data_IF_484074788603
#
_entry.id   IF_484074788603
#
_cell.length_a   1.000
_cell.length_b   1.000
_cell.length_c   1.000
_cell.angle_alpha   90.00
_cell.angle_beta   90.00
_cell.angle_gamma   90.00
#
_symmetry.space_group_name_H-M   'P 1'
#
loop_
_entity.id
_entity.type
_entity.pdbx_description
1 polymer ?
#
# COMPACT_ATOMS: atom_id res chain seq x y z
N UNK A 1 -16.98 -1.46 21.17
CA UNK A 1 -15.83 -2.22 21.54
C UNK A 1 -14.71 -2.52 20.77
N UNK A 2 -15.26 -3.64 19.97
CA UNK A 2 -14.63 -3.74 18.72
C UNK A 2 -13.37 -2.45 18.21
N UNK A 3 -14.62 -1.72 17.53
CA UNK A 3 -13.32 -0.82 16.61
C UNK A 3 -12.16 0.38 17.37
N UNK A 4 -13.01 0.23 18.92
CA UNK A 4 -12.07 0.69 19.80
C UNK A 4 -10.52 0.10 20.09
N UNK A 5 -10.75 -1.02 20.19
CA UNK A 5 -9.75 -2.01 20.66
C UNK A 5 -8.71 -2.28 19.08
N UNK A 6 -9.28 -2.61 18.04
CA UNK A 6 -8.81 -2.57 16.71
C UNK A 6 -8.10 -1.27 16.69
N UNK A 7 -8.45 0.15 16.75
CA UNK A 7 -7.70 1.85 16.80
C UNK A 7 -6.64 1.54 17.90
N UNK A 8 -6.79 1.35 19.00
CA UNK A 8 -5.86 1.46 19.94
C UNK A 8 -4.63 0.28 19.83
N UNK A 9 -4.73 -0.58 19.00
CA UNK A 9 -3.96 -2.41 18.50
C UNK A 9 -2.89 -1.57 16.95
N UNK A 10 -3.73 -0.88 16.41
CA UNK A 10 -3.22 -0.33 15.11
C UNK A 10 -2.11 0.94 15.79
N UNK A 11 -2.64 1.46 16.64
CA UNK A 11 -1.84 2.44 17.46
C UNK A 11 -0.68 2.24 17.85
N UNK A 12 -0.31 1.25 18.83
CA UNK A 12 0.35 0.65 19.33
C UNK A 12 1.64 -0.04 18.42
N UNK A 13 1.14 -0.81 17.22
CA UNK A 13 2.06 -1.42 16.22
C UNK A 13 2.91 -0.22 15.45
N UNK A 14 1.64 0.98 15.31
CA UNK A 14 2.52 1.97 14.42
C UNK A 14 3.56 2.78 15.61
N UNK A 15 3.70 2.70 17.30
CA UNK A 15 4.62 3.08 17.99
C UNK A 15 5.60 2.30 18.10
N UNK A 16 5.51 1.18 17.77
CA UNK A 16 6.37 0.12 17.93
C UNK A 16 7.52 0.00 16.90
N UNK A 17 6.78 0.41 15.55
CA UNK A 17 7.56 0.34 14.59
C UNK A 17 8.29 1.65 14.42
N UNK A 18 7.73 2.75 14.83
CA UNK A 18 8.45 4.22 14.62
C UNK A 18 9.42 4.16 16.08
N UNK A 19 9.18 3.80 17.13
CA UNK A 19 10.50 3.86 18.19
C UNK A 19 11.41 2.37 17.96
N UNK A 20 11.30 2.08 16.75
CA UNK A 20 11.94 0.79 16.58
C UNK A 20 12.10 -0.89 17.94
N UNK A 21 11.17 0.13 18.63
CA UNK A 21 11.01 -1.05 19.53
C UNK A 21 10.03 -2.27 19.10
N UNK A 22 10.39 -3.54 19.19
CA UNK A 22 9.33 -4.46 18.75
C UNK A 22 9.06 -4.60 17.39
N UNK A 23 9.31 -3.44 16.45
CA UNK A 23 8.96 -3.15 15.24
C UNK A 23 8.69 -4.75 14.26
N UNK A 24 9.43 -5.46 14.44
CA UNK A 24 9.44 -6.74 13.58
C UNK A 24 8.57 -7.49 13.93
N UNK A 25 8.18 -7.66 15.10
CA UNK A 25 6.55 -8.27 15.91
C UNK A 25 5.51 -7.66 14.98
N UNK A 26 5.87 -6.16 15.70
CA UNK A 26 4.79 -4.91 15.17
C UNK A 26 4.48 -5.49 13.75
N UNK A 27 5.41 -5.54 12.96
CA UNK A 27 5.53 -5.69 11.36
C UNK A 27 4.47 -6.83 10.94
N UNK A 28 5.05 -8.15 11.54
CA UNK A 28 4.51 -9.35 11.31
C UNK A 28 3.17 -9.62 11.97
N UNK A 29 2.69 -8.99 12.61
CA UNK A 29 1.50 -9.17 13.32
C UNK A 29 0.44 -8.42 12.92
N UNK A 30 0.56 -6.88 12.00
CA UNK A 30 0.21 -6.47 11.04
C UNK A 30 -0.18 -7.16 10.29
N UNK A 31 0.75 -7.99 9.95
CA UNK A 31 0.72 -8.07 8.19
C UNK A 31 -0.09 -9.95 8.56
N UNK A 32 -0.14 -10.66 9.30
CA UNK A 32 -1.43 -11.39 9.58
C UNK A 32 -2.74 -11.03 9.75
N UNK A 33 -2.90 -10.05 10.54
CA UNK A 33 -4.02 -9.27 11.19
C UNK A 33 -4.49 -8.76 10.06
N UNK A 34 -3.66 -8.59 8.65
CA UNK A 34 -4.38 -7.92 7.22
C UNK A 34 -4.86 -9.28 6.57
N UNK A 35 -3.83 -9.65 6.62
CA UNK A 35 -4.20 -11.19 5.63
C UNK A 35 -5.61 -12.02 6.58
N UNK A 36 -5.63 -12.01 7.37
CA UNK A 36 -7.15 -12.19 8.18
C UNK A 36 -8.27 -11.04 7.85
N UNK A 37 -7.98 -10.28 7.85
CA UNK A 37 -8.97 -9.26 7.43
C UNK A 37 -9.56 -9.77 6.21
N UNK A 38 -8.18 -9.71 4.93
CA UNK A 38 -8.49 -10.14 3.40
C UNK A 38 -9.44 -11.33 3.54
N UNK A 39 -9.08 -12.53 4.28
CA UNK A 39 -9.52 -13.96 4.07
C UNK A 39 -10.54 -13.73 4.74
N UNK A 40 -11.57 -13.50 5.43
CA UNK A 40 -12.51 -13.86 6.17
C UNK A 40 -13.31 -12.69 5.92
N UNK A 41 -13.05 -11.19 5.77
CA UNK A 41 -13.87 -10.21 5.28
C UNK A 41 -13.82 -9.95 4.10
N UNK A 42 -12.85 -9.65 3.36
CA UNK A 42 -13.07 -9.20 1.85
C UNK A 42 -12.63 -9.83 0.86
N UNK A 43 -12.65 -11.48 1.23
CA UNK A 43 -12.72 -12.39 -0.17
C UNK A 43 -14.38 -12.92 0.03
N UNK A 44 -15.23 -13.18 0.85
CA UNK A 44 -16.61 -13.07 0.74
C UNK A 44 -16.83 -12.09 0.21
N UNK A 45 -16.85 -10.68 0.55
CA UNK A 45 -17.79 -8.92 -0.39
C UNK A 45 -17.59 -9.61 -1.92
N UNK A 46 -16.04 -9.99 -2.03
CA UNK A 46 -15.30 -9.73 -3.72
C UNK A 46 -16.04 -10.91 -4.40
N UNK A 47 -16.07 -12.05 -4.03
CA UNK A 47 -17.18 -13.30 -4.52
C UNK A 47 -18.32 -12.73 -4.55
N UNK A 48 -18.87 -12.20 -3.71
CA UNK A 48 -20.38 -11.62 -3.56
C UNK A 48 -21.12 -10.66 -4.29
N UNK A 49 -19.64 -9.31 -4.73
CA UNK A 49 -20.04 -8.48 -5.69
C UNK A 49 -18.87 -8.25 -6.79
N UNK A 50 -18.94 -8.71 -7.56
CA UNK A 50 -17.94 -8.73 -8.20
C UNK A 50 -17.99 -7.75 -9.11
N UNK A 51 -18.70 -7.08 -9.48
CA UNK A 51 -18.96 -6.20 -10.16
C UNK A 51 -18.77 -4.66 -9.35
N UNK A 52 -18.92 -4.25 -8.19
CA UNK A 52 -18.85 -3.47 -7.73
C UNK A 52 -17.32 -2.71 -7.48
N UNK A 53 -17.16 -1.80 -7.60
CA UNK A 53 -15.44 -1.11 -7.55
C UNK A 53 -14.62 -1.40 -5.64
N UNK A 54 -16.21 -1.16 -5.17
CA UNK A 54 -15.64 -0.62 -3.49
C UNK A 54 -14.81 -2.08 -2.99
N UNK A 55 -15.03 -3.44 -3.12
CA UNK A 55 -14.68 -4.59 -2.90
C UNK A 55 -13.18 -4.60 -2.97
N UNK A 56 -12.73 -4.40 -4.97
CA UNK A 56 -11.65 -4.32 -5.71
C UNK A 56 -10.81 -3.39 -4.73
N UNK A 57 -11.35 -2.09 -4.39
CA UNK A 57 -10.62 -0.89 -4.41
C UNK A 57 -9.74 -1.43 -2.43
N UNK A 58 -11.00 -1.61 -1.62
CA UNK A 58 -10.75 -1.81 -0.04
C UNK A 58 -9.97 -3.13 -0.33
N UNK A 59 -10.11 -3.99 -0.75
CA UNK A 59 -9.30 -5.52 -0.71
C UNK A 59 -7.44 -5.73 -1.24
N UNK A 60 -7.65 -4.65 -2.27
CA UNK A 60 -6.13 -4.40 -3.09
C UNK A 60 -5.15 -4.05 -2.40
N UNK A 61 -6.33 -2.61 -1.51
CA UNK A 61 -5.44 -1.70 -0.91
C UNK A 61 -4.65 -2.77 0.44
N UNK A 62 -5.60 -3.33 1.48
CA UNK A 62 -4.99 -4.30 2.43
C UNK A 62 -4.54 -5.26 1.89
N UNK A 63 -3.99 -6.17 0.88
CA UNK A 63 -3.42 -6.77 0.18
C UNK A 63 -1.79 -6.34 0.38
N UNK A 64 -2.41 -5.02 -0.84
CA UNK A 64 -0.84 -3.88 -0.60
C UNK A 64 -0.17 -3.62 0.53
N UNK A 65 -0.98 -2.95 1.32
CA UNK A 65 -0.07 -3.00 2.76
C UNK A 65 0.36 -3.98 3.58
N UNK A 66 0.04 -5.58 3.76
CA UNK A 66 0.18 -6.92 4.22
C UNK A 66 1.33 -7.17 3.30
N UNK A 67 1.25 -6.83 1.98
CA UNK A 67 2.60 -7.26 1.07
C UNK A 67 3.85 -6.06 1.68
N UNK A 68 3.19 -4.76 2.10
CA UNK A 68 4.74 -4.07 2.88
C UNK A 68 4.62 -4.04 4.09
N UNK A 69 4.08 -5.09 4.73
CA UNK A 69 4.17 -5.30 6.30
C UNK A 69 5.41 -6.04 5.81
N UNK A 70 4.94 -6.96 5.40
CA UNK A 70 6.23 -8.11 5.43
C UNK A 70 7.37 -8.09 4.81
N UNK A 71 7.55 -6.71 3.88
CA UNK A 71 9.22 -6.04 3.32
C UNK A 71 9.93 -5.79 4.52
N UNK A 72 8.98 -4.53 5.24
CA UNK A 72 9.29 -3.96 6.55
C UNK A 72 9.90 -4.61 7.20
N UNK A 73 8.78 -6.29 7.87
CA UNK A 73 9.76 -7.02 9.42
C UNK A 73 11.00 -7.85 8.73
N UNK A 74 11.41 -7.61 7.53
CA UNK A 74 12.40 -8.14 6.90
C UNK A 74 13.79 -7.53 6.56
N UNK A 75 13.56 -6.23 6.90
CA UNK A 75 14.23 -5.02 7.14
C UNK A 75 14.68 -4.39 8.39
N UNK A 76 13.64 -5.01 9.16
CA UNK A 76 14.09 -4.83 10.34
C UNK A 76 14.69 -5.63 11.23
N UNK A 77 15.12 -6.48 10.52
CA UNK A 77 15.98 -7.66 10.54
C UNK A 77 17.92 -7.39 10.77
N UNK A 78 18.03 -6.58 10.21
CA UNK A 78 19.36 -5.76 9.67
C UNK A 78 19.84 -5.93 11.08
N UNK A 79 19.82 -5.02 11.79
CA UNK A 79 19.97 -4.45 12.89
C UNK A 79 20.47 -4.70 14.14
N UNK A 80 20.24 -5.96 14.65
CA UNK A 80 20.25 -6.07 16.17
C UNK A 80 20.19 -7.67 16.16
N UNK A 81 20.04 -8.58 15.67
CA UNK A 81 20.76 -10.07 15.62
C UNK A 81 20.56 -10.70 14.23
N UNK A 82 21.59 -10.46 13.77
CA UNK A 82 22.06 -11.72 12.24
C UNK A 82 21.75 -12.93 12.46
N UNK A 83 20.41 -12.88 12.40
CA UNK A 83 20.22 -14.13 11.79
C UNK A 83 20.71 -14.61 10.65
N UNK A 84 21.17 -15.45 10.53
CA UNK A 84 22.17 -16.09 9.11
C UNK A 84 21.53 -15.39 8.06
N UNK A 85 22.62 -15.23 7.00
CA UNK A 85 22.21 -14.90 5.65
C UNK A 85 21.24 -16.41 4.91
N UNK A 86 20.41 -16.19 4.68
CA UNK A 86 19.59 -16.96 3.74
C UNK A 86 18.71 -18.85 4.55
N UNK A 87 17.61 -17.68 5.63
CA UNK A 87 17.03 -18.25 5.91
C UNK A 87 15.95 -17.94 4.67
N UNK A 88 15.96 -18.92 3.63
CA UNK A 88 14.41 -19.20 2.59
C UNK A 88 13.99 -18.31 2.51
N UNK A 89 13.18 -18.58 3.54
CA UNK A 89 11.73 -18.23 4.36
C UNK A 89 11.59 -16.91 3.93
N UNK A 90 12.40 -15.89 4.37
CA UNK A 90 12.41 -14.39 4.68
C UNK A 90 12.55 -13.80 3.05
N UNK A 91 12.98 -14.45 2.13
CA UNK A 91 13.08 -13.91 0.60
C UNK A 91 12.22 -14.18 -0.04
N UNK A 92 11.46 -15.49 0.66
CA UNK A 92 9.92 -15.93 -0.25
C UNK A 92 9.14 -14.72 0.35
N UNK A 93 8.87 -14.45 1.52
CA UNK A 93 7.91 -13.53 1.86
C UNK A 93 8.17 -12.31 1.27
N UNK A 94 9.21 -12.29 1.36
CA UNK A 94 9.81 -10.46 0.93
C UNK A 94 9.70 -10.39 -0.47
N UNK A 95 9.37 -11.63 -1.78
CA UNK A 95 8.92 -12.16 -3.15
C UNK A 95 7.73 -12.05 -2.56
N UNK A 96 7.25 -13.18 -1.98
CA UNK A 96 5.66 -12.59 -2.09
C UNK A 96 5.19 -11.21 -1.69
N UNK A 97 5.35 -10.33 -1.06
CA UNK A 97 4.80 -8.95 -0.75
C UNK A 97 5.30 -8.10 -1.44
N UNK A 98 6.13 -8.37 -2.42
CA UNK A 98 6.23 -7.62 -4.03
C UNK A 98 5.47 -8.21 -4.95
N UNK A 99 5.07 -9.09 -5.09
CA UNK A 99 4.13 -9.47 -6.21
C UNK A 99 2.79 -9.30 -5.86
N UNK A 100 2.32 -9.54 -4.44
CA UNK A 100 1.34 -9.05 -4.42
C UNK A 100 0.60 -7.56 -4.40
N UNK A 101 1.72 -7.09 -3.86
CA UNK A 101 1.64 -5.04 -4.16
C UNK A 101 1.52 -5.08 -5.32
N UNK A 102 2.41 -5.57 -6.80
CA UNK A 102 2.04 -5.35 -7.89
C UNK A 102 0.90 -5.59 -8.34
N UNK A 103 0.57 -6.78 -7.58
CA UNK A 103 -0.78 -7.35 -8.50
C UNK A 103 -2.14 -6.29 -7.90
N UNK A 104 -2.04 -5.96 -6.69
CA UNK A 104 -2.57 -4.55 -6.18
C UNK A 104 -2.78 -3.42 -7.20
N UNK A 105 -1.79 -2.90 -7.50
CA UNK A 105 -1.55 -2.12 -8.71
C UNK A 105 -1.71 -2.38 -10.08
N UNK A 106 -1.68 -3.60 -10.08
CA UNK A 106 -2.72 -3.76 -11.72
C UNK A 106 -4.34 -4.03 -12.00
N UNK A 107 -4.90 -3.95 -10.42
CA UNK A 107 -6.03 -3.77 -10.33
C UNK A 107 -6.54 -2.40 -10.07
N UNK A 108 -5.65 -1.78 -9.38
CA UNK A 108 -6.05 -0.17 -9.34
C UNK A 108 -6.07 0.58 -11.11
N UNK A 109 -4.91 0.38 -11.46
CA UNK A 109 -4.85 0.16 -13.35
C UNK A 109 -6.11 0.06 -14.12
N UNK A 110 -6.34 -1.01 -13.87
CA UNK A 110 -7.75 -1.51 -14.26
C UNK A 110 -8.74 -1.01 -13.93
N UNK A 111 -9.21 -0.31 -12.52
CA UNK A 111 -10.05 0.31 -11.78
C UNK A 111 -9.89 2.35 -12.57
N UNK A 112 -8.97 2.56 -13.13
CA UNK A 112 -8.29 3.92 -13.21
C UNK A 112 -9.15 3.87 -14.98
N UNK A 113 -8.91 3.03 -15.09
CA UNK A 113 -9.39 2.84 -17.15
C UNK A 113 -11.07 2.40 -17.13
N UNK A 114 -11.36 2.05 -16.12
CA UNK A 114 -12.79 1.14 -16.10
C UNK A 114 -13.62 2.70 -15.39
N UNK A 115 -13.35 2.89 -14.41
CA UNK A 115 -13.74 4.59 -13.88
C UNK A 115 -13.17 5.56 -14.10
N UNK A 116 -12.63 5.72 -15.06
CA UNK A 116 -11.71 6.96 -15.68
C UNK A 116 -12.72 8.58 -15.37
N UNK A 117 -14.09 8.49 -16.12
CA UNK A 117 -14.65 9.26 -15.56
C UNK A 117 -15.19 9.77 -13.86
N UNK A 118 -15.39 8.73 -13.22
CA UNK A 118 -15.40 9.51 -11.88
C UNK A 118 -14.23 9.67 -11.49
N UNK A 119 -12.91 9.00 -11.83
CA UNK A 119 -11.72 9.34 -10.93
C UNK A 119 -11.46 10.67 -11.31
N UNK A 120 -11.65 11.30 -12.70
CA UNK A 120 -11.67 12.92 -12.90
C UNK A 120 -12.44 13.60 -12.49
N UNK A 121 -13.30 13.60 -11.51
CA UNK A 121 -14.15 13.94 -10.58
C UNK A 121 -13.81 14.38 -9.09
N UNK A 122 -12.50 13.25 -9.23
CA UNK A 122 -11.93 13.25 -7.56
C UNK A 122 -10.38 14.32 -7.76
N UNK A 123 -10.03 14.23 -9.58
CA UNK A 123 -8.76 15.19 -9.43
C UNK A 123 -9.40 16.61 -9.01
N UNK A 124 -8.68 17.39 -8.18
CA UNK A 124 -8.90 18.91 -8.06
C UNK A 124 -9.42 19.58 -9.01
N UNK A 125 -10.05 20.81 -8.66
CA UNK A 125 -11.07 21.57 -9.99
C UNK A 125 -10.06 22.72 -10.46
N UNK A 126 -8.82 22.74 -10.15
CA UNK A 126 -7.99 24.02 -10.85
C UNK A 126 -6.54 22.88 -11.25
N UNK A 127 -7.00 21.89 -11.57
CA UNK A 127 -5.54 20.77 -12.22
C UNK A 127 -6.64 20.48 -13.61
N UNK A 128 -5.90 21.20 -14.48
CA UNK A 128 -6.29 21.10 -15.94
C UNK A 128 -6.06 19.43 -16.76
N UNK A 129 -7.28 19.07 -17.70
CA UNK A 129 -6.98 17.97 -18.04
C UNK A 129 -7.32 16.77 -17.53
N UNK A 130 -8.08 16.48 -16.39
CA UNK A 130 -8.29 15.73 -15.31
C UNK A 130 -8.34 14.75 -15.83
N UNK A 131 -9.06 13.82 -17.26
CA UNK A 131 -8.83 12.87 -17.74
C UNK A 131 -7.91 11.87 -18.06
N UNK A 132 -7.06 13.30 -18.47
CA UNK A 132 -5.85 12.76 -18.89
C UNK A 132 -4.89 12.25 -17.59
N UNK A 133 -5.45 12.90 -16.45
CA UNK A 133 -4.61 12.09 -14.91
C UNK A 133 -4.89 10.93 -14.52
N UNK A 134 -6.42 11.23 -14.98
CA UNK A 134 -6.93 9.40 -14.33
C UNK A 134 -6.40 8.50 -15.56
N UNK A 135 -6.10 8.34 -16.41
CA UNK A 135 -5.24 7.65 -18.28
C UNK A 135 -4.00 7.49 -17.15
N UNK A 136 -3.50 8.59 -17.24
CA UNK A 136 -2.19 8.61 -16.98
C UNK A 136 -1.31 7.67 -15.76
N UNK A 137 -2.04 7.56 -14.45
CA UNK A 137 -1.85 7.29 -13.31
C UNK A 137 -2.10 5.73 -13.55
N UNK A 138 -3.17 5.32 -13.93
CA UNK A 138 -3.55 3.82 -14.56
C UNK A 138 -2.25 3.36 -15.43
N UNK A 139 -2.07 4.19 -16.19
CA UNK A 139 -0.54 3.43 -16.90
C UNK A 139 0.77 3.16 -15.83
N UNK A 140 1.25 4.55 -15.15
CA UNK A 140 2.11 4.63 -14.53
C UNK A 140 1.64 3.28 -13.24
N UNK A 141 0.78 2.87 -12.32
CA UNK A 141 0.59 1.94 -11.99
C UNK A 141 1.36 0.56 -12.87
N UNK A 142 0.82 -0.02 -14.14
CA UNK A 142 0.84 -0.78 -14.53
C UNK A 142 2.69 -0.75 -14.68
N UNK A 143 3.04 0.55 -14.84
CA UNK A 143 4.67 0.65 -15.28
C UNK A 143 5.08 0.18 -13.88
N UNK A 144 5.05 0.66 -13.07
CA UNK A 144 5.39 0.46 -11.42
C UNK A 144 5.24 -1.41 -11.33
N UNK A 145 4.01 -1.77 -11.55
CA UNK A 145 4.02 -3.42 -11.33
C UNK A 145 5.43 -3.92 -11.89
N UNK A 146 5.09 -3.53 -13.23
CA UNK A 146 6.15 -4.63 -13.86
C UNK A 146 7.60 -4.47 -13.75
N UNK A 147 7.85 -3.00 -12.96
CA UNK A 147 9.10 -2.83 -12.65
C UNK A 147 9.31 -3.57 -11.55
N UNK A 148 8.62 -3.31 -10.68
CA UNK A 148 8.64 -4.23 -9.54
C UNK A 148 8.71 -6.04 -9.55
N UNK A 149 8.34 -6.48 -10.36
CA UNK A 149 7.95 -7.63 -10.82
C UNK A 149 9.23 -8.22 -11.47
N UNK A 150 9.76 -7.32 -12.38
CA UNK A 150 11.47 -8.13 -13.28
C UNK A 150 12.32 -7.56 -12.64
N UNK A 151 12.16 -6.86 -11.57
CA UNK A 151 13.11 -5.87 -10.77
C UNK A 151 13.82 -5.15 -11.67
N UNK A 152 13.44 -4.49 -12.48
CA UNK A 152 14.33 -3.63 -13.71
C UNK A 152 13.61 -2.21 -13.11
N UNK A 153 14.68 -1.76 -12.94
CA UNK A 153 13.82 0.33 -12.50
C UNK A 153 13.62 -0.25 -11.14
N UNK A 154 13.28 -1.03 -10.23
CA UNK A 154 12.38 -1.02 -9.63
C UNK A 154 12.38 -0.34 -7.97
N UNK A 155 13.41 0.02 -7.57
CA UNK A 155 13.93 1.09 -6.53
C UNK A 155 13.48 2.31 -7.30
N UNK A 156 13.53 2.26 -8.35
CA UNK A 156 13.39 4.18 -9.14
C UNK A 156 11.94 4.20 -9.58
N UNK A 157 10.94 3.36 -9.94
CA UNK A 157 9.75 2.79 -10.19
C UNK A 157 8.99 3.05 -8.54
N UNK A 158 9.40 2.60 -7.16
CA UNK A 158 9.15 2.42 -6.13
C UNK A 158 8.83 3.77 -5.49
N UNK A 159 10.30 4.09 -5.58
CA UNK A 159 10.25 5.86 -5.17
C UNK A 159 9.44 6.65 -5.97
N UNK A 160 9.31 6.68 -7.09
CA UNK A 160 8.43 7.61 -8.03
C UNK A 160 6.49 7.22 -7.47
N UNK A 161 6.64 6.05 -7.46
CA UNK A 161 5.12 5.82 -7.16
C UNK A 161 4.73 6.02 -5.67
N UNK A 162 5.68 6.03 -4.51
CA UNK A 162 5.49 6.52 -3.35
C UNK A 162 5.45 8.32 -3.30
N UNK A 163 6.09 8.85 -3.84
CA UNK A 163 6.23 10.03 -4.34
C UNK A 163 4.30 10.75 -4.94
N UNK A 164 4.00 9.95 -5.72
CA UNK A 164 3.18 10.22 -6.56
C UNK A 164 1.92 10.29 -5.00
N UNK A 165 1.73 8.85 -4.78
CA UNK A 165 0.88 8.70 -3.31
C UNK A 165 0.69 10.22 -2.35
N UNK A 166 2.01 10.05 -2.06
CA UNK A 166 2.02 11.13 -1.25
C UNK A 166 1.54 12.76 -1.61
N UNK A 167 2.11 12.99 -2.80
CA UNK A 167 1.19 14.25 -3.90
C UNK A 167 -0.17 14.12 -3.63
N UNK A 168 -0.77 12.98 -3.70
CA UNK A 168 -2.27 12.82 -3.48
C UNK A 168 -2.49 12.77 -2.13
N UNK A 169 -1.94 12.78 -1.46
CA UNK A 169 -2.13 12.85 0.22
C UNK A 169 -2.27 14.91 0.41
N UNK A 170 -1.23 15.11 0.08
CA UNK A 170 -1.41 16.55 0.10
C UNK A 170 -2.15 17.37 -0.60
N UNK A 171 -2.69 17.29 -2.12
CA UNK A 171 -3.39 18.00 -2.66
C UNK A 171 -4.59 17.09 -2.99
N UNK A 172 -5.14 16.04 -2.92
CA UNK A 172 -6.30 15.73 -2.76
C UNK A 172 -6.60 15.23 -1.45
N UNK A 173 -6.17 14.28 -0.65
CA UNK A 173 -7.49 13.67 0.17
C UNK A 173 -7.08 15.25 1.73
N UNK A 174 -5.68 15.52 1.95
CA UNK A 174 -5.89 16.52 2.75
C UNK A 174 -6.90 17.40 3.00
N UNK A 175 -7.12 18.30 1.65
CA UNK A 175 -7.78 18.99 1.52
C UNK A 175 -9.44 18.94 1.86
N UNK A 176 -10.19 17.71 1.06
CA UNK A 176 -11.11 17.18 1.35
C UNK A 176 -11.27 16.66 3.05
N UNK A 177 -10.86 16.15 3.43
CA UNK A 177 -10.91 16.01 5.29
C UNK A 177 -10.42 17.28 5.64
N UNK A 178 -9.39 18.15 5.66
CA UNK A 178 -9.96 19.35 6.00
C UNK A 178 -11.04 20.09 5.95
N UNK A 179 -11.74 19.89 4.79
CA UNK A 179 -12.74 20.63 4.43
C UNK A 179 -14.20 19.89 5.40
N UNK A 180 -13.66 18.55 5.54
CA UNK A 180 -15.32 17.74 5.58
C UNK A 180 -14.44 16.30 7.15
N UNK A 181 -13.89 17.01 8.29
CA UNK A 181 -12.77 16.18 8.88
C UNK A 181 -13.90 14.77 9.04
N UNK A 182 -14.99 15.01 9.17
CA UNK A 182 -16.34 13.33 9.33
C UNK A 182 -16.30 12.80 8.76
N UNK A 183 -16.22 13.10 7.27
CA UNK A 183 -16.45 11.98 6.66
C UNK A 183 -15.22 10.83 6.11
N UNK A 184 -15.74 10.15 7.04
CA UNK A 184 -15.09 8.25 7.23
C UNK A 184 -14.43 8.53 5.79
N UNK A 185 -14.62 8.50 4.96
CA UNK A 185 -14.33 7.78 3.80
C UNK A 185 -12.90 8.61 3.55
N UNK A 186 -13.11 9.51 3.00
CA UNK A 186 -12.16 10.60 2.57
C UNK A 186 -11.17 10.73 4.03
N UNK A 187 -10.88 10.22 5.40
CA UNK A 187 -10.06 9.85 6.16
C UNK A 187 -9.59 8.93 5.70
N UNK A 188 -10.27 7.71 5.87
CA UNK A 188 -9.84 6.77 5.36
C UNK A 188 -8.85 6.52 4.01
N UNK A 189 -9.31 7.06 3.21
CA UNK A 189 -8.44 7.48 1.73
C UNK A 189 -6.98 8.01 1.70
N UNK A 190 -7.24 9.08 3.06
CA UNK A 190 -5.88 10.35 3.02
C UNK A 190 -5.13 9.33 3.85
N UNK A 191 -5.29 8.57 4.65
CA UNK A 191 -4.93 7.02 6.24
C UNK A 191 -4.33 6.25 4.87
N UNK A 192 -4.84 5.33 4.24
CA UNK A 192 -4.04 4.58 2.99
C UNK A 192 -3.47 5.08 2.50
N UNK A 193 -3.59 5.75 1.59
CA UNK A 193 -2.70 6.91 0.00
C UNK A 193 -1.56 7.21 1.26
N UNK A 194 -1.20 7.67 2.72
CA UNK A 194 -0.01 7.75 3.02
C UNK A 194 1.06 6.53 3.78
N UNK A 195 -0.52 5.38 3.42
CA UNK A 195 0.20 4.14 3.96
C UNK A 195 0.87 3.35 2.52
N UNK A 196 0.37 3.37 1.81
CA UNK A 196 0.49 3.28 0.47
C UNK A 196 1.64 3.70 -0.25
N UNK A 197 2.34 5.27 0.23
CA UNK A 197 3.52 5.76 -0.12
C UNK A 197 4.46 5.11 1.15
N UNK A 198 4.36 5.30 2.36
CA UNK A 198 5.29 4.67 3.04
C UNK A 198 5.30 2.76 2.53
N UNK A 199 4.68 2.24 2.25
CA UNK A 199 5.32 0.78 1.51
C UNK A 199 6.11 1.03 0.21
N UNK A 200 5.16 1.91 -0.59
CA UNK A 200 6.66 1.93 -1.72
C UNK A 200 7.84 2.15 -1.59
N UNK A 201 8.61 3.54 -0.32
CA UNK A 201 9.03 3.85 -0.06
C UNK A 201 10.15 2.65 0.57
N UNK A 202 9.43 2.02 1.16
CA UNK A 202 10.17 0.38 2.26
C UNK A 202 10.51 -0.62 1.01
N UNK A 203 9.56 -0.16 -0.32
CA UNK A 203 10.30 -1.13 -1.46
C UNK A 203 11.27 -0.72 -2.41
N UNK A 204 11.27 0.61 -2.40
CA UNK A 204 12.61 1.28 -2.67
C UNK A 204 13.80 0.93 -1.66
N UNK A 205 13.56 0.72 -0.67
CA UNK A 205 15.33 0.23 0.36
C UNK A 205 15.03 -1.07 0.39
N UNK A 206 13.75 -2.00 -0.41
CA UNK A 206 14.80 -3.25 -0.31
C UNK A 206 14.98 -3.63 -0.92
N UNK A 207 15.05 -3.22 -2.62
CA UNK A 207 15.56 -3.14 -3.79
C UNK A 207 17.10 -2.13 -3.73
N UNK A 208 17.14 -1.53 -3.26
CA UNK A 208 18.93 -0.99 -3.03
C UNK A 208 19.53 -1.83 -1.50
N UNK A 209 18.96 -2.20 -1.09
CA UNK A 209 19.79 -3.51 0.04
C UNK A 209 19.70 -4.79 -1.00
N UNK A 210 19.07 -5.42 -2.06
CA UNK A 210 19.48 -6.25 -2.70
C UNK A 210 20.75 -6.21 -3.87
N UNK A 211 20.90 -4.39 -3.79
CA UNK A 211 21.88 -4.60 -5.25
C UNK A 211 23.40 -4.76 -4.39
N UNK A 212 23.36 -4.45 -2.96
CA UNK A 212 24.72 -3.87 -2.52
C UNK A 212 25.00 -5.46 -2.12
N UNK A 213 24.17 -6.37 -1.95
CA UNK A 213 24.66 -7.93 -1.10
C UNK A 213 25.38 -8.53 -2.79
#
# INVERSE_FOLDING_TARGET
>A
MGAVLTGGALIAVAVCITTEKLARLAAALLAVALFLDVLFLQLPRLISQPHSPDPWTSGFELLALMGGAFVLARIETADGFRLEPANNILSYLVTFGRVVFAIALVVFAVQHFQYAKFVATIVPSWIPARLFWAYFVGVAFIAAALAIVTRKMARTASVLLGAMFFIWVVILHLPRVAANPRNGDEVTSLLVALAMSGVSFILAESFASDLAA
#
